data_IF_805940420410
#
_entry.id   IF_805940420410
#
_cell.length_a   1.000
_cell.length_b   1.000
_cell.length_c   1.000
_cell.angle_alpha   90.00
_cell.angle_beta   90.00
_cell.angle_gamma   90.00
#
_symmetry.space_group_name_H-M   'P 1'
#
loop_
_entity.id
_entity.type
_entity.pdbx_description
1 polymer ?
#
# COMPACT_ATOMS: atom_id res chain seq x y z
N UNK A 1 -40.33 43.91 1.51
CA UNK A 1 -40.45 42.28 1.01
C UNK A 1 -39.31 41.91 0.45
N UNK A 2 -39.24 41.09 0.36
CA UNK A 2 -37.88 40.22 -0.08
C UNK A 2 -37.33 39.98 -1.80
N UNK A 3 -36.60 39.84 -1.97
CA UNK A 3 -35.50 38.59 -2.99
C UNK A 3 -34.03 38.91 -2.82
N UNK A 4 -33.58 37.69 -2.85
CA UNK A 4 -31.59 37.55 -2.36
C UNK A 4 -30.79 38.04 -3.72
N UNK A 5 -30.05 38.38 -3.35
CA UNK A 5 -28.67 38.39 -4.27
C UNK A 5 -27.86 37.23 -4.49
N UNK A 6 -27.96 36.34 -5.08
CA UNK A 6 -27.29 35.30 -4.75
C UNK A 6 -26.37 35.61 -5.95
N UNK A 7 -25.04 35.65 -6.17
CA UNK A 7 -24.24 35.80 -7.14
C UNK A 7 -24.34 34.28 -7.37
N UNK A 8 -24.35 34.14 -8.99
CA UNK A 8 -24.48 32.80 -9.70
C UNK A 8 -22.82 33.27 -10.22
N UNK A 9 -22.16 32.44 -9.58
CA UNK A 9 -20.84 31.95 -9.59
C UNK A 9 -20.73 31.22 -10.64
N UNK A 10 -20.03 31.55 -11.88
CA UNK A 10 -19.98 30.91 -12.83
C UNK A 10 -19.77 29.58 -12.93
N UNK A 11 -20.75 28.33 -13.58
CA UNK A 11 -20.75 26.94 -13.56
C UNK A 11 -18.85 26.71 -13.72
N UNK A 12 -18.87 25.82 -12.69
CA UNK A 12 -17.27 24.84 -12.68
C UNK A 12 -17.15 24.53 -13.86
N UNK A 13 -15.99 24.38 -14.55
CA UNK A 13 -15.87 23.81 -15.58
C UNK A 13 -16.18 21.89 -15.36
N UNK A 14 -16.68 21.64 -16.22
CA UNK A 14 -15.91 20.09 -16.48
C UNK A 14 -14.82 20.17 -16.91
N UNK A 15 -13.93 19.73 -15.68
CA UNK A 15 -12.23 19.31 -15.93
C UNK A 15 -12.56 18.27 -16.79
N UNK A 16 -11.42 17.91 -18.21
CA UNK A 16 -11.51 16.63 -19.15
C UNK A 16 -11.40 15.69 -18.19
N UNK A 17 -12.12 14.27 -18.42
CA UNK A 17 -11.48 13.25 -17.49
C UNK A 17 -10.14 13.11 -17.30
N UNK A 18 -9.84 13.31 -15.81
CA UNK A 18 -8.76 12.17 -15.67
C UNK A 18 -8.37 11.12 -15.86
N UNK A 19 -7.18 11.61 -17.47
CA UNK A 19 -6.50 10.31 -17.70
C UNK A 19 -6.38 9.03 -16.63
N UNK A 20 -7.02 8.38 -16.17
CA UNK A 20 -7.02 6.77 -15.63
C UNK A 20 -5.50 6.57 -16.58
N UNK A 21 -4.15 7.48 -15.99
CA UNK A 21 -2.97 6.43 -16.72
C UNK A 21 -2.84 4.87 -15.73
N UNK A 22 -2.62 4.45 -17.52
CA UNK A 22 -2.81 3.06 -16.37
C UNK A 22 -1.00 3.27 -15.80
N UNK A 23 -1.05 3.30 -14.81
CA UNK A 23 0.52 3.09 -13.45
C UNK A 23 0.35 1.95 -13.37
N UNK A 24 0.86 0.87 -13.81
CA UNK A 24 1.58 -0.35 -13.53
C UNK A 24 0.63 -1.19 -12.66
N UNK A 25 -0.44 -1.76 -12.82
CA UNK A 25 -1.24 -2.86 -12.12
C UNK A 25 -0.50 -3.47 -10.92
N UNK A 26 1.00 -3.71 -11.41
CA UNK A 26 2.31 -4.65 -10.73
C UNK A 26 1.98 -4.05 -9.33
N UNK A 27 2.62 -2.78 -9.42
CA UNK A 27 3.23 -1.62 -8.64
C UNK A 27 2.33 -1.27 -7.42
N UNK A 28 0.53 -1.10 -7.52
CA UNK A 28 -0.28 -0.75 -7.14
C UNK A 28 -0.72 -2.44 -6.40
N UNK A 29 -0.92 -3.04 -7.24
CA UNK A 29 -0.97 -4.81 -6.49
C UNK A 29 -0.09 -4.82 -5.28
N UNK A 30 1.31 -4.89 -5.26
CA UNK A 30 2.61 -4.94 -4.58
C UNK A 30 2.20 -3.97 -3.34
N UNK A 31 1.72 -2.75 -3.45
CA UNK A 31 1.67 -1.72 -2.17
C UNK A 31 0.32 -2.30 -1.74
N UNK A 32 -0.75 -3.17 -2.27
CA UNK A 32 -1.93 -3.28 -1.77
C UNK A 32 -1.63 -4.72 -0.83
N UNK A 33 -0.77 -5.40 -1.49
CA UNK A 33 0.14 -6.49 -0.59
C UNK A 33 0.69 -6.56 0.34
N UNK A 34 1.62 -5.39 0.28
CA UNK A 34 2.34 -4.46 1.52
C UNK A 34 1.60 -4.26 2.69
N UNK A 35 0.35 -3.64 2.45
CA UNK A 35 -0.23 -2.95 3.30
C UNK A 35 -1.33 -4.52 4.24
N UNK A 36 -1.82 -5.14 3.46
CA UNK A 36 -2.42 -6.35 3.76
C UNK A 36 -1.47 -7.16 4.92
N UNK A 37 -0.62 -7.30 4.09
CA UNK A 37 1.22 -8.33 5.13
C UNK A 37 1.10 -7.20 6.38
N UNK A 38 1.20 -5.92 6.24
CA UNK A 38 2.06 -5.30 7.59
C UNK A 38 0.81 -4.80 8.13
N UNK A 39 -0.54 -5.32 8.38
CA UNK A 39 -1.62 -5.94 9.13
C UNK A 39 -1.68 -7.06 10.00
N UNK A 40 -0.66 -8.21 9.34
CA UNK A 40 -0.62 -9.25 10.12
C UNK A 40 1.12 -9.43 10.74
N UNK A 41 1.80 -8.90 9.87
CA UNK A 41 2.94 -9.14 10.57
C UNK A 41 4.01 -7.54 10.77
N UNK A 42 4.69 -8.08 11.48
CA UNK A 42 5.42 -6.37 11.31
C UNK A 42 6.12 -5.67 10.72
N UNK A 43 6.23 -4.65 10.25
CA UNK A 43 6.19 -3.89 9.32
C UNK A 43 8.07 -4.02 8.71
N UNK A 44 8.78 -4.00 9.64
CA UNK A 44 10.06 -4.51 9.16
C UNK A 44 10.09 -5.59 8.60
N UNK A 45 9.78 -6.72 9.23
CA UNK A 45 9.87 -7.99 8.73
C UNK A 45 9.17 -8.07 7.01
N UNK A 46 8.03 -7.23 6.70
CA UNK A 46 7.56 -7.05 5.53
C UNK A 46 8.34 -6.85 4.73
N UNK A 47 8.83 -5.26 5.21
CA UNK A 47 9.60 -4.45 4.14
C UNK A 47 11.08 -5.73 4.09
N UNK A 48 11.68 -6.14 4.85
CA UNK A 48 12.64 -7.12 4.87
C UNK A 48 12.34 -7.77 3.53
N UNK A 49 11.11 -8.93 3.67
CA UNK A 49 11.48 -9.56 2.63
C UNK A 49 10.83 -8.99 1.09
N UNK A 50 9.79 -8.16 1.38
CA UNK A 50 9.20 -7.34 -0.07
C UNK A 50 11.14 -7.00 -0.92
N UNK A 51 11.88 -6.69 0.22
CA UNK A 51 12.80 -5.81 -0.47
C UNK A 51 14.04 -7.28 -1.15
N UNK A 52 13.82 -8.52 -0.22
CA UNK A 52 14.77 -9.23 -0.43
C UNK A 52 14.30 -10.04 -2.13
N UNK A 53 12.99 -10.18 -2.14
CA UNK A 53 12.04 -10.71 -3.18
C UNK A 53 11.14 -9.76 -3.64
N UNK A 54 11.89 -8.93 -4.60
CA UNK A 54 11.30 -7.97 -5.53
C UNK A 54 9.97 -7.94 -6.60
N UNK A 55 10.78 -9.69 -7.20
CA UNK A 55 9.96 -10.28 -8.24
C UNK A 55 8.79 -10.90 -7.91
N UNK A 56 8.34 -11.31 -6.18
CA UNK A 56 7.18 -11.77 -5.84
C UNK A 56 6.81 -11.01 -5.47
N UNK A 57 4.63 -11.17 -5.53
CA UNK A 57 3.87 -10.98 -5.54
C UNK A 57 3.40 -11.86 -4.69
N UNK A 58 2.87 -12.82 -4.29
CA UNK A 58 2.07 -14.04 -3.77
C UNK A 58 2.62 -13.95 -2.04
N UNK A 59 1.34 -13.50 -1.52
CA UNK A 59 1.22 -13.61 -0.28
C UNK A 59 1.38 -14.64 0.51
N UNK A 60 1.31 -15.81 -0.85
CA UNK A 60 1.38 -17.56 0.50
C UNK A 60 2.43 -17.51 0.30
N UNK A 61 3.58 -17.41 -0.37
CA UNK A 61 4.65 -17.45 -0.65
C UNK A 61 5.50 -16.58 0.30
N UNK A 62 4.95 -15.28 0.39
CA UNK A 62 6.09 -14.19 0.97
C UNK A 62 5.47 -14.54 2.51
N UNK A 63 4.34 -14.96 3.06
CA UNK A 63 3.94 -14.86 4.47
C UNK A 63 4.94 -16.35 5.52
N UNK A 64 5.67 -17.39 5.03
CA UNK A 64 6.35 -18.18 5.48
C UNK A 64 7.69 -17.47 5.45
N UNK A 65 8.16 -16.99 4.58
CA UNK A 65 9.45 -16.01 4.23
C UNK A 65 9.45 -15.14 5.50
N UNK A 66 8.43 -14.41 6.04
CA UNK A 66 8.45 -13.48 7.00
C UNK A 66 8.39 -13.89 8.56
N UNK A 67 7.43 -15.15 8.23
CA UNK A 67 7.73 -15.87 10.04
C UNK A 67 9.06 -16.60 10.15
N UNK A 68 9.87 -17.08 9.12
CA UNK A 68 11.07 -17.38 9.26
C UNK A 68 11.61 -16.10 9.87
N UNK A 69 11.84 -14.70 9.44
CA UNK A 69 12.41 -13.81 9.67
C UNK A 69 12.30 -13.47 10.68
N UNK A 70 10.70 -13.68 10.93
CA UNK A 70 10.45 -13.02 13.07
C UNK A 70 10.84 -14.23 13.55
N UNK A 71 11.39 -15.31 13.17
CA UNK A 71 12.23 -16.47 13.85
C UNK A 71 13.64 -16.37 14.52
N UNK A 72 13.98 -15.73 13.25
CA UNK A 72 15.33 -15.98 13.05
C UNK A 72 16.06 -14.71 14.08
N UNK A 73 15.13 -13.55 14.19
CA UNK A 73 15.43 -12.30 15.44
C UNK A 73 15.32 -12.35 16.42
N UNK A 74 13.69 -13.49 16.67
CA UNK A 74 14.03 -14.00 18.20
C UNK A 74 15.10 -14.88 18.86
N UNK A 75 16.05 -15.62 17.59
CA UNK A 75 17.14 -16.63 18.36
C UNK A 75 18.11 -15.72 18.30
N UNK A 76 18.32 -14.35 17.92
CA UNK A 76 19.38 -13.23 17.74
C UNK A 76 19.43 -13.19 19.44
N UNK A 77 18.23 -12.45 19.99
CA UNK A 77 18.18 -11.73 21.26
C UNK A 77 17.95 -12.94 22.59
N UNK A 78 18.11 -14.16 22.13
CA UNK A 78 18.34 -15.78 23.23
C UNK A 78 19.84 -15.76 23.71
N UNK A 79 20.48 -15.23 22.79
CA UNK A 79 22.32 -15.62 23.12
C UNK A 79 22.59 -14.69 23.37
N UNK A 80 22.29 -13.53 24.13
CA UNK A 80 23.57 -11.95 24.73
C UNK A 80 22.72 -12.30 26.34
#
# INVERSE_FOLDING_TARGET
MFEAAVPQCMVLNPAPPQKEQPFSTAVEERLRLRNILCQLFPEWAVLSVMSAYPDENDAQKLCPLIIRELQQQQQSFQNS
#
